data_IF_264105348637
#
_entry.id   IF_264105348637
#
_cell.length_a   1.000
_cell.length_b   1.000
_cell.length_c   1.000
_cell.angle_alpha   90.00
_cell.angle_beta   90.00
_cell.angle_gamma   90.00
#
_symmetry.space_group_name_H-M   'P 1'
#
loop_
_entity.id
_entity.type
_entity.pdbx_description
1 polymer ?
#
# COMPACT_ATOMS: atom_id res chain seq x y z
N UNK A 1 6.12 17.68 25.80
CA UNK A 1 5.63 16.68 24.49
C UNK A 1 4.08 17.05 24.84
N UNK A 2 3.17 17.83 23.48
CA UNK A 2 1.66 17.70 23.70
C UNK A 2 1.32 17.64 22.46
N UNK A 3 0.20 17.34 22.22
CA UNK A 3 -0.65 16.78 20.73
C UNK A 3 -1.54 18.54 20.39
N UNK A 4 -0.41 19.11 19.61
CA UNK A 4 -1.13 20.29 18.83
C UNK A 4 -2.42 20.59 18.13
N UNK A 5 -2.39 19.20 17.18
CA UNK A 5 -3.27 18.68 16.07
C UNK A 5 -3.56 17.29 15.64
N UNK A 6 -5.06 16.64 15.70
CA UNK A 6 -5.63 15.70 15.21
C UNK A 6 -6.23 16.09 14.02
N UNK A 7 -5.48 15.00 12.92
CA UNK A 7 -5.85 15.69 11.24
C UNK A 7 -7.25 14.86 11.11
N UNK A 8 -8.10 15.70 10.42
CA UNK A 8 -9.75 15.02 9.99
C UNK A 8 -8.91 13.97 8.44
N UNK A 9 -9.06 12.81 8.32
CA UNK A 9 -9.01 12.10 7.47
C UNK A 9 -9.73 11.80 6.53
N UNK A 10 -9.73 11.20 5.82
CA UNK A 10 -10.39 10.70 3.88
C UNK A 10 -10.73 9.40 4.90
N UNK A 11 -9.87 8.46 4.88
CA UNK A 11 -10.09 7.29 5.32
C UNK A 11 -9.21 6.91 6.57
N UNK A 12 -9.06 5.77 7.22
CA UNK A 12 -8.65 5.05 8.54
C UNK A 12 -8.52 6.01 9.19
N UNK A 13 -10.26 6.16 9.62
CA UNK A 13 -10.32 7.48 10.42
C UNK A 13 -10.00 6.71 12.17
N UNK A 14 -10.33 5.66 12.24
CA UNK A 14 -9.80 5.10 13.63
C UNK A 14 -8.71 5.01 14.46
N UNK A 15 -7.67 5.76 13.18
CA UNK A 15 -6.29 5.66 13.86
C UNK A 15 -5.60 6.86 13.60
N UNK A 16 -5.65 7.62 14.84
CA UNK A 16 -5.16 9.08 14.82
C UNK A 16 -4.33 9.30 13.81
N UNK A 17 -3.74 10.77 13.47
CA UNK A 17 -2.57 11.19 12.86
C UNK A 17 -2.76 12.59 13.28
N UNK A 18 -1.70 13.12 14.60
CA UNK A 18 -1.70 14.03 14.98
C UNK A 18 -0.31 14.98 14.29
N UNK A 19 -0.16 16.17 15.04
CA UNK A 19 1.44 16.60 15.29
C UNK A 19 1.79 16.58 16.58
N UNK A 20 2.74 16.90 17.25
CA UNK A 20 3.05 16.31 18.22
C UNK A 20 4.11 16.89 18.42
N UNK A 21 4.04 17.95 19.11
CA UNK A 21 5.63 18.95 19.59
C UNK A 21 6.38 18.61 20.86
N UNK A 22 7.59 18.77 20.80
CA UNK A 22 8.79 18.27 22.06
C UNK A 22 8.99 19.76 22.41
N UNK A 23 8.85 20.19 23.54
CA UNK A 23 9.52 21.56 24.00
C UNK A 23 9.80 21.07 25.29
N UNK A 24 11.43 21.40 25.43
CA UNK A 24 11.99 21.00 26.90
C UNK A 24 12.09 19.80 27.35
N UNK A 25 11.92 18.47 26.07
CA UNK A 25 11.68 17.33 27.07
C UNK A 25 12.75 17.03 27.55
N UNK A 26 13.07 16.47 28.12
CA UNK A 26 14.58 15.91 28.78
C UNK A 26 14.54 14.43 28.84
N UNK A 27 15.25 13.32 28.41
CA UNK A 27 15.29 12.13 28.32
C UNK A 27 16.40 11.83 28.43
N UNK A 28 16.60 10.38 29.23
CA UNK A 28 17.57 9.32 29.30
C UNK A 28 18.87 9.48 28.35
N UNK A 29 20.16 9.77 28.00
CA UNK A 29 20.98 9.62 27.42
C UNK A 29 20.59 8.01 27.17
N UNK A 30 20.68 7.11 28.02
CA UNK A 30 20.74 5.98 27.41
C UNK A 30 19.26 5.43 26.60
N UNK A 31 18.58 6.29 26.17
CA UNK A 31 17.50 6.35 25.11
C UNK A 31 18.03 6.97 24.01
N UNK A 32 18.69 7.27 23.33
CA UNK A 32 19.57 7.33 22.29
C UNK A 32 19.72 6.12 21.34
N UNK A 33 18.96 6.11 20.16
CA UNK A 33 18.91 4.91 19.65
C UNK A 33 20.72 5.30 18.44
N UNK A 34 20.93 4.14 18.87
CA UNK A 34 22.22 4.02 17.96
C UNK A 34 23.65 4.09 19.00
N UNK A 35 24.73 4.81 18.90
CA UNK A 35 25.51 5.48 19.80
C UNK A 35 25.50 6.71 20.02
N UNK A 36 25.87 7.12 21.39
CA UNK A 36 25.71 8.43 22.50
C UNK A 36 27.07 9.61 21.68
N UNK A 37 27.63 8.83 21.05
CA UNK A 37 28.95 9.24 20.36
C UNK A 37 28.42 9.58 18.68
N UNK A 38 27.45 10.24 18.25
CA UNK A 38 27.37 10.77 17.07
C UNK A 38 28.51 11.18 16.02
N UNK A 39 29.31 10.30 15.74
CA UNK A 39 30.24 10.93 14.52
C UNK A 39 28.91 11.51 13.53
N UNK A 40 29.13 12.75 12.82
CA UNK A 40 28.95 13.11 11.67
C UNK A 40 28.38 12.58 10.49
N UNK A 41 27.93 11.05 10.56
CA UNK A 41 27.81 10.31 9.16
C UNK A 41 26.23 9.92 8.37
N UNK A 42 26.68 9.78 7.59
CA UNK A 42 25.28 10.06 6.89
C UNK A 42 24.60 8.64 7.40
N UNK A 43 24.73 7.48 8.59
CA UNK A 43 24.65 6.30 8.87
C UNK A 43 23.32 5.99 8.99
N UNK A 44 22.71 6.88 10.53
CA UNK A 44 21.55 7.48 10.67
C UNK A 44 20.46 7.32 9.66
N UNK A 45 20.69 8.04 8.50
CA UNK A 45 19.69 7.56 7.19
C UNK A 45 19.53 6.67 6.39
N UNK A 46 20.76 5.90 6.23
CA UNK A 46 21.11 4.06 5.36
C UNK A 46 20.09 3.46 6.84
N UNK A 47 20.49 3.85 8.67
CA UNK A 47 19.47 2.89 8.99
C UNK A 47 17.80 3.29 8.95
N UNK A 48 17.15 4.66 8.90
CA UNK A 48 16.18 4.66 8.48
C UNK A 48 15.58 4.26 6.77
N UNK A 49 16.40 4.30 5.97
CA UNK A 49 16.06 3.90 4.96
C UNK A 49 16.11 2.14 4.71
N UNK A 50 16.93 1.23 5.21
CA UNK A 50 16.49 0.29 5.87
C UNK A 50 15.64 -0.39 6.22
N UNK A 51 14.63 0.23 7.49
CA UNK A 51 13.71 0.06 7.99
C UNK A 51 12.45 0.27 6.69
N UNK A 52 12.58 1.40 6.33
CA UNK A 52 11.34 1.55 4.92
C UNK A 52 11.71 0.19 4.12
N UNK A 53 12.79 -0.54 3.59
CA UNK A 53 12.47 -1.48 2.99
C UNK A 53 12.51 -2.73 3.39
N UNK A 54 12.37 -2.42 4.83
CA UNK A 54 11.65 -4.18 5.56
C UNK A 54 10.36 -3.56 6.06
N UNK A 55 9.54 -2.21 6.02
CA UNK A 55 8.07 -2.29 6.21
C UNK A 55 7.13 -1.88 5.10
N UNK A 56 7.61 -1.59 3.91
CA UNK A 56 6.79 -1.42 2.86
C UNK A 56 6.61 -2.88 2.17
N UNK A 57 6.91 -3.93 2.29
CA UNK A 57 6.09 -5.63 2.05
C UNK A 57 4.79 -5.20 2.61
N UNK A 58 5.27 -5.19 3.83
CA UNK A 58 4.21 -5.02 5.15
C UNK A 58 2.59 -4.22 4.93
N UNK A 59 3.43 -3.01 4.47
CA UNK A 59 1.92 -2.46 3.95
C UNK A 59 1.60 -2.95 2.54
N UNK A 60 2.54 -3.42 1.82
CA UNK A 60 1.86 -3.77 0.42
C UNK A 60 0.86 -4.87 0.76
N UNK A 61 1.12 -5.66 1.63
CA UNK A 61 0.22 -6.91 2.17
C UNK A 61 -1.32 -6.31 2.58
N UNK A 62 -1.38 -5.23 3.48
CA UNK A 62 -2.05 -4.59 4.01
C UNK A 62 -2.77 -4.31 3.13
N UNK A 63 -2.80 -3.13 2.27
CA UNK A 63 -2.88 -3.18 0.74
C UNK A 63 -4.07 -4.02 0.00
N UNK A 64 -3.35 -5.07 0.17
CA UNK A 64 -4.06 -7.00 -0.92
C UNK A 64 -4.35 -6.86 0.05
N UNK A 65 -4.85 -6.76 1.46
CA UNK A 65 -5.97 -7.46 1.86
C UNK A 65 -7.22 -6.80 1.87
N UNK A 66 -7.30 -5.48 2.15
CA UNK A 66 -8.14 -4.56 1.70
C UNK A 66 -9.03 -5.05 0.05
N UNK A 67 -8.00 -4.61 -0.75
CA UNK A 67 -8.48 -5.14 -2.43
C UNK A 67 -9.22 -6.49 -2.31
N UNK A 68 -8.86 -7.49 -1.57
CA UNK A 68 -9.42 -8.96 -1.83
C UNK A 68 -10.30 -8.79 -1.10
N UNK A 69 -10.40 -7.73 0.30
CA UNK A 69 -12.08 -8.00 0.78
C UNK A 69 -13.29 -7.32 -0.39
N UNK A 70 -12.74 -6.41 -0.91
CA UNK A 70 -13.35 -5.86 -1.89
C UNK A 70 -13.82 -6.34 -3.10
N UNK A 71 -12.87 -6.98 -3.44
CA UNK A 71 -13.24 -8.10 -4.69
C UNK A 71 -14.21 -9.15 -4.42
N UNK A 72 -14.25 -9.81 -2.86
CA UNK A 72 -14.77 -10.96 -2.33
C UNK A 72 -16.31 -10.48 -2.22
N UNK A 73 -16.07 -8.88 -1.18
CA UNK A 73 -17.63 -8.52 -1.28
C UNK A 73 -18.13 -8.48 -2.80
N UNK A 74 -17.77 -8.02 -3.80
CA UNK A 74 -18.30 -7.62 -5.15
C UNK A 74 -19.19 -9.04 -5.44
N UNK A 75 -17.75 -10.78 -6.01
CA UNK A 75 -18.17 -11.33 -6.62
C UNK A 75 -19.35 -12.25 -5.87
N UNK A 76 -19.85 -11.67 -3.89
CA UNK A 76 -20.51 -12.44 -3.17
C UNK A 76 -21.68 -11.98 -3.38
N UNK A 77 -22.06 -10.66 -3.45
CA UNK A 77 -22.81 -9.48 -4.09
C UNK A 77 -23.43 -9.96 -5.75
N UNK A 78 -22.69 -10.42 -6.29
CA UNK A 78 -23.21 -10.33 -7.77
C UNK A 78 -24.15 -12.11 -7.73
N UNK A 79 -22.87 -12.93 -7.14
CA UNK A 79 -23.68 -14.28 -7.10
C UNK A 79 -25.23 -13.99 -6.89
N UNK A 80 -25.86 -13.39 -5.20
CA UNK A 80 -26.74 -13.00 -4.60
C UNK A 80 -27.70 -12.35 -5.73
N UNK A 81 -27.11 -11.65 -6.65
CA UNK A 81 -28.28 -10.67 -7.11
C UNK A 81 -28.12 -12.13 -8.93
N UNK A 82 -27.38 -12.97 -9.12
CA UNK A 82 -28.07 -13.79 -10.30
C UNK A 82 -26.72 -13.57 -11.60
N UNK A 83 -26.26 -12.59 -11.21
CA UNK A 83 -24.93 -12.20 -12.07
C UNK A 83 -23.44 -13.01 -11.75
N UNK A 84 -23.19 -14.19 -11.46
CA UNK A 84 -22.02 -15.02 -11.51
C UNK A 84 -20.73 -14.71 -12.59
N UNK A 85 -19.40 -14.57 -11.95
CA UNK A 85 -18.38 -14.25 -12.71
C UNK A 85 -18.01 -15.97 -13.59
N UNK A 86 -18.35 -15.94 -14.76
CA UNK A 86 -18.00 -16.90 -15.52
C UNK A 86 -16.36 -17.19 -15.97
N UNK A 87 -15.65 -17.67 -15.23
CA UNK A 87 -14.37 -18.15 -15.40
C UNK A 87 -13.96 -19.16 -16.65
N UNK A 88 -13.17 -18.84 -17.06
CA UNK A 88 -12.87 -19.87 -18.56
C UNK A 88 -13.40 -19.70 -20.03
N UNK A 89 -14.03 -18.82 -20.00
CA UNK A 89 -14.87 -18.47 -21.58
C UNK A 89 -13.88 -17.54 -22.42
N UNK A 90 -14.17 -17.57 -23.48
CA UNK A 90 -13.55 -16.95 -24.09
C UNK A 90 -13.58 -15.52 -23.97
N UNK A 91 -12.33 -14.31 -24.29
CA UNK A 91 -12.89 -12.69 -23.71
C UNK A 91 -13.69 -12.42 -24.49
N UNK A 92 -14.32 -12.58 -25.60
CA UNK A 92 -15.50 -11.77 -26.57
C UNK A 92 -16.50 -12.07 -26.11
N UNK A 93 -17.10 -13.65 -25.36
CA UNK A 93 -17.97 -14.21 -24.58
C UNK A 93 -18.36 -13.05 -23.39
N UNK A 94 -16.98 -12.76 -22.90
CA UNK A 94 -17.38 -12.18 -21.32
C UNK A 94 -18.05 -10.74 -21.07
N UNK A 95 -18.79 -10.29 -20.41
CA UNK A 95 -19.71 -8.96 -19.99
C UNK A 95 -18.28 -8.08 -20.08
N UNK A 96 -18.54 -6.55 -20.34
CA UNK A 96 -17.44 -5.96 -19.67
C UNK A 96 -17.04 -5.88 -17.94
N UNK A 97 -18.43 -6.54 -17.32
CA UNK A 97 -18.09 -6.74 -15.85
C UNK A 97 -17.14 -7.54 -15.58
N UNK A 98 -17.55 -8.72 -16.29
CA UNK A 98 -16.81 -9.88 -16.02
C UNK A 98 -14.94 -9.96 -16.28
N UNK A 99 -14.69 -8.55 -17.67
CA UNK A 99 -13.67 -8.59 -17.87
C UNK A 99 -12.96 -7.91 -17.18
N UNK A 100 -13.34 -6.85 -16.14
CA UNK A 100 -13.18 -5.68 -15.55
C UNK A 100 -12.54 -6.32 -14.05
N UNK A 101 -13.87 -7.50 -13.70
CA UNK A 101 -13.70 -8.01 -12.50
C UNK A 101 -12.12 -9.07 -12.23
N UNK A 102 -12.13 -9.91 -13.90
CA UNK A 102 -11.00 -10.75 -13.57
C UNK A 102 -10.05 -9.93 -14.05
N UNK A 103 -9.79 -8.87 -14.38
CA UNK A 103 -8.58 -8.15 -14.64
C UNK A 103 -7.72 -7.54 -13.03
N UNK A 104 -8.96 -7.18 -12.38
CA UNK A 104 -8.78 -6.56 -10.88
C UNK A 104 -8.01 -7.62 -10.47
N UNK A 105 -8.51 -8.82 -10.48
CA UNK A 105 -7.85 -10.12 -9.81
C UNK A 105 -6.56 -10.60 -10.44
N UNK A 106 -6.27 -10.19 -11.32
CA UNK A 106 -5.17 -10.39 -11.84
C UNK A 106 -3.97 -9.52 -11.60
N UNK A 107 -4.42 -8.12 -11.47
CA UNK A 107 -3.55 -7.01 -10.55
C UNK A 107 -3.26 -7.07 -9.34
N UNK A 108 -4.12 -7.81 -9.20
CA UNK A 108 -3.82 -7.95 -7.16
C UNK A 108 -3.11 -9.23 -7.19
N UNK A 109 -3.51 -10.07 -7.63
CA UNK A 109 -2.49 -11.44 -7.43
C UNK A 109 -1.04 -10.96 -8.08
N UNK A 110 -0.88 -10.50 -8.99
CA UNK A 110 0.44 -9.86 -9.42
C UNK A 110 0.79 -8.93 -8.11
N UNK A 111 0.39 -8.23 -7.82
CA UNK A 111 1.14 -7.23 -6.89
C UNK A 111 1.14 -8.02 -5.51
N UNK A 112 0.58 -9.30 -4.89
CA UNK A 112 0.74 -10.44 -4.29
C UNK A 112 1.77 -11.05 -4.28
N UNK A 113 1.78 -11.43 -5.53
CA UNK A 113 3.65 -12.26 -5.91
C UNK A 113 4.44 -10.55 -5.81
N UNK A 114 4.83 -10.16 -6.17
CA UNK A 114 5.84 -9.36 -6.10
C UNK A 114 5.91 -8.78 -4.58
N UNK A 115 4.80 -8.72 -3.82
CA UNK A 115 4.96 -8.90 -2.05
C UNK A 115 5.48 -9.99 -1.18
N UNK A 116 5.33 -11.06 -1.89
CA UNK A 116 5.66 -12.34 -1.31
C UNK A 116 7.66 -12.24 -1.80
N UNK A 117 7.81 -12.05 -2.89
CA UNK A 117 9.18 -11.90 -3.51
C UNK A 117 10.08 -10.65 -2.50
N UNK A 118 9.69 -9.97 -2.36
CA UNK A 118 10.10 -9.39 -1.15
C UNK A 118 10.54 -9.28 0.21
N UNK A 119 9.50 -9.87 0.67
CA UNK A 119 9.20 -10.60 1.77
C UNK A 119 10.33 -11.60 2.28
N UNK A 120 10.20 -12.75 1.45
CA UNK A 120 11.36 -14.10 1.20
C UNK A 120 12.23 -13.54 0.86
N UNK A 121 12.58 -12.54 0.59
CA UNK A 121 14.52 -11.69 -0.63
C UNK A 121 14.65 -11.24 1.38
N UNK A 122 14.09 -10.74 2.25
CA UNK A 122 14.53 -9.90 3.28
C UNK A 122 14.30 -11.48 4.56
N UNK A 123 13.35 -12.06 4.41
CA UNK A 123 13.89 -13.10 5.64
C UNK A 123 14.93 -14.23 5.42
N UNK A 124 15.34 -14.16 4.02
CA UNK A 124 16.77 -14.97 3.57
C UNK A 124 17.80 -13.55 3.71
N UNK A 125 17.68 -12.89 3.90
CA UNK A 125 19.26 -11.79 4.43
C UNK A 125 19.52 -11.06 3.07
N UNK A 126 18.47 -10.93 2.22
CA UNK A 126 18.63 -10.63 0.80
C UNK A 126 18.59 -9.09 0.73
N UNK A 127 19.40 -8.77 -0.14
CA UNK A 127 18.78 -6.94 -0.05
C UNK A 127 17.17 -7.03 -1.12
N UNK A 128 16.58 -5.88 -0.33
CA UNK A 128 15.35 -6.26 -1.43
C UNK A 128 14.58 -4.73 -1.52
N UNK A 129 15.48 -3.48 -1.43
CA UNK A 129 14.94 -2.44 -1.84
C UNK A 129 14.25 -2.17 -2.96
N UNK A 130 14.64 -2.52 -4.21
CA UNK A 130 14.15 -2.82 -5.40
C UNK A 130 12.53 -3.18 -5.55
N UNK A 131 12.61 -5.06 -4.93
CA UNK A 131 11.36 -5.42 -4.94
C UNK A 131 10.23 -4.77 -3.85
N UNK A 132 10.82 -4.14 -2.44
CA UNK A 132 9.78 -3.68 -1.81
C UNK A 132 9.48 -2.31 -2.26
N UNK A 133 10.06 -1.96 -3.25
CA UNK A 133 9.75 -0.43 -4.05
C UNK A 133 8.75 -0.78 -4.67
N UNK A 134 8.70 -2.08 -5.61
CA UNK A 134 7.90 -2.36 -6.62
C UNK A 134 6.37 -2.80 -6.02
N UNK A 135 6.74 -3.69 -4.90
CA UNK A 135 5.73 -4.57 -4.14
C UNK A 135 5.20 -3.14 -3.62
N UNK A 136 5.17 -2.55 -3.06
CA UNK A 136 4.59 -1.19 -2.73
C UNK A 136 4.17 -0.27 -3.61
N UNK A 137 4.44 -0.03 -4.70
CA UNK A 137 4.00 1.03 -5.59
C UNK A 137 2.82 0.28 -6.67
N UNK A 138 3.45 -1.20 -6.54
CA UNK A 138 1.89 -1.90 -7.38
C UNK A 138 0.76 -2.00 -6.29
N UNK A 139 0.90 -2.16 -5.17
CA UNK A 139 -0.28 -3.06 -4.24
C UNK A 139 -0.95 -1.18 -3.71
N UNK A 140 -0.66 -0.34 -3.47
CA UNK A 140 -0.90 1.03 -3.67
C UNK A 140 -1.58 1.79 -4.62
N UNK A 141 -0.99 1.24 -5.64
CA UNK A 141 -2.00 1.52 -6.89
C UNK A 141 -3.04 0.57 -7.47
N UNK A 142 -2.79 -0.45 -7.29
CA UNK A 142 -4.05 -1.26 -7.49
C UNK A 142 -5.20 -1.71 -6.58
N UNK A 143 -5.14 -1.49 -5.24
CA UNK A 143 -5.95 -1.62 -4.02
C UNK A 143 -6.93 -0.40 -4.51
N UNK A 144 -6.26 0.92 -4.67
CA UNK A 144 -6.65 2.59 -4.83
C UNK A 144 -8.05 1.93 -6.55
N UNK A 145 -7.43 1.40 -7.28
CA UNK A 145 -7.92 1.13 -8.35
C UNK A 145 -9.15 -0.07 -7.94
N UNK A 146 -8.92 -1.15 -7.44
CA UNK A 146 -9.78 -1.92 -6.88
C UNK A 146 -10.82 -1.81 -6.60
N UNK A 147 -10.68 -0.91 -5.53
CA UNK A 147 -11.59 -0.47 -4.45
C UNK A 147 -12.41 0.35 -5.36
N UNK A 148 -12.04 1.15 -5.58
CA UNK A 148 -12.82 2.24 -6.70
C UNK A 148 -13.94 1.60 -7.55
N UNK A 149 -13.40 0.73 -8.74
CA UNK A 149 -13.89 -0.36 -9.73
C UNK A 149 -15.36 -1.46 -8.88
N UNK A 150 -14.52 -1.81 -7.57
CA UNK A 150 -15.51 -2.40 -6.99
C UNK A 150 -17.03 -1.49 -6.61
N UNK A 151 -16.59 -0.23 -6.23
CA UNK A 151 -18.05 0.51 -5.73
C UNK A 151 -18.79 1.12 -7.16
N UNK A 152 -18.41 0.79 -8.63
CA UNK A 152 -18.71 1.36 -9.46
C UNK A 152 -19.78 -0.12 -9.70
N UNK A 153 -18.80 -1.28 -9.64
CA UNK A 153 -19.55 -2.56 -9.86
C UNK A 153 -20.76 -2.64 -9.33
N UNK A 154 -21.44 -1.73 -8.14
CA UNK A 154 -22.36 -2.86 -7.12
C UNK A 154 -23.04 -1.25 -7.50
N UNK A 155 -22.80 -0.56 -8.04
CA UNK A 155 -23.89 1.14 -8.16
C UNK A 155 -23.99 1.45 -6.75
N UNK A 156 -25.37 1.70 -6.75
CA UNK A 156 -26.00 2.57 -5.10
C UNK A 156 -25.56 1.85 -3.84
N UNK A 157 -25.40 0.38 -4.16
CA UNK A 157 -24.98 -0.55 -3.26
C UNK A 157 -24.14 0.02 -3.10
N UNK A 158 -22.77 -0.42 -3.99
CA UNK A 158 -21.24 -0.11 -3.60
C UNK A 158 -20.96 1.39 -2.49
N UNK A 159 -21.86 2.35 -3.22
CA UNK A 159 -21.90 3.88 -2.69
C UNK A 159 -22.72 4.20 -1.35
N UNK A 160 -23.22 2.81 -1.06
CA UNK A 160 -24.28 2.94 0.27
C UNK A 160 -23.27 2.72 1.59
N UNK A 161 -23.29 3.54 2.42
CA UNK A 161 -22.77 3.93 3.40
C UNK A 161 -23.30 2.82 4.56
N UNK A 162 -24.48 1.36 4.25
CA UNK A 162 -24.96 0.26 4.98
C UNK A 162 -24.17 -0.62 5.15
N UNK A 163 -22.85 -0.66 3.88
CA UNK A 163 -22.20 -1.36 3.73
C UNK A 163 -20.59 -0.91 3.75
N UNK A 164 -19.54 -1.47 3.45
CA UNK A 164 -18.02 -1.66 3.95
C UNK A 164 -17.56 -1.12 2.58
N UNK A 165 -18.20 -1.08 1.64
CA UNK A 165 -17.29 -1.04 0.05
C UNK A 165 -16.81 0.49 -0.15
N UNK A 166 -17.42 1.48 0.19
CA UNK A 166 -17.14 2.80 -0.25
C UNK A 166 -16.50 3.02 1.54
N UNK A 167 -16.76 2.43 2.42
CA UNK A 167 -15.36 3.04 3.31
C UNK A 167 -14.07 2.12 3.00
N UNK A 168 -14.09 1.17 2.47
CA UNK A 168 -12.82 0.26 2.23
C UNK A 168 -11.71 1.19 1.08
N UNK A 169 -12.90 2.06 -0.02
CA UNK A 169 -12.26 2.84 -1.17
C UNK A 169 -11.38 3.99 0.08
N UNK A 170 -12.27 4.61 0.76
CA UNK A 170 -11.37 5.36 1.22
C UNK A 170 -10.34 5.56 1.65
N UNK A 171 -10.55 4.08 2.65
CA UNK A 171 -9.39 3.58 3.84
C UNK A 171 -8.05 3.00 2.34
N UNK A 172 -8.72 2.86 1.26
CA UNK A 172 -7.31 2.37 0.53
C UNK A 172 -6.60 3.37 0.02
N UNK A 173 -6.69 4.67 -0.21
CA UNK A 173 -5.99 5.25 -0.73
C UNK A 173 -4.81 6.02 0.14
N UNK A 174 -4.69 5.53 1.33
CA UNK A 174 -3.18 5.84 1.88
C UNK A 174 -2.37 4.83 1.62
N UNK A 175 -2.77 4.27 1.38
CA UNK A 175 -1.76 2.71 0.46
C UNK A 175 -0.54 3.28 -0.60
N UNK A 176 -1.22 4.45 -1.09
CA UNK A 176 -0.84 5.20 -2.30
C UNK A 176 0.25 6.40 -1.99
N UNK A 177 0.37 6.88 -0.45
CA UNK A 177 0.85 7.57 0.20
C UNK A 177 1.92 7.49 1.25
N UNK A 178 1.47 6.80 2.40
CA UNK A 178 2.16 6.77 3.22
C UNK A 178 3.38 5.88 2.74
N UNK A 179 4.72 5.20 3.95
CA UNK A 179 5.71 4.43 3.88
C UNK A 179 6.72 5.04 2.38
N UNK A 180 6.61 6.14 1.52
CA UNK A 180 6.71 6.71 0.65
C UNK A 180 5.89 6.63 -0.56
N UNK A 181 5.34 7.66 -1.06
CA UNK A 181 4.51 8.04 -2.12
C UNK A 181 4.59 6.85 -3.77
N UNK A 182 4.06 6.25 -4.23
CA UNK A 182 3.89 6.15 -5.68
C UNK A 182 5.35 6.57 -6.53
N UNK A 183 5.44 7.57 -6.50
CA UNK A 183 6.14 8.25 -7.19
C UNK A 183 7.59 8.16 -6.77
N UNK A 184 7.68 8.16 -5.20
CA UNK A 184 9.11 7.99 -4.80
C UNK A 184 9.39 6.60 -5.48
N UNK A 185 8.53 5.77 -4.82
CA UNK A 185 8.85 4.08 -5.27
C UNK A 185 8.94 3.99 -6.34
N UNK A 186 8.11 4.32 -7.20
CA UNK A 186 8.78 4.72 -8.75
C UNK A 186 10.28 4.90 -8.99
N UNK A 187 10.26 6.19 -8.76
CA UNK A 187 11.75 6.96 -8.76
C UNK A 187 12.88 6.08 -8.37
N UNK A 188 12.59 4.86 -7.20
CA UNK A 188 13.51 3.96 -6.52
C UNK A 188 13.75 2.84 -7.36
N UNK A 189 12.83 2.20 -8.22
CA UNK A 189 12.89 1.57 -9.09
C UNK A 189 13.55 1.68 -10.32
N UNK A 190 12.75 2.76 -10.60
CA UNK A 190 13.73 3.42 -12.04
C UNK A 190 15.30 3.36 -12.04
N UNK A 191 15.52 4.22 -10.65
CA UNK A 191 16.67 4.61 -10.18
C UNK A 191 17.96 2.93 -10.51
N UNK A 192 17.05 1.81 -9.66
CA UNK A 192 17.75 0.94 -9.48
C UNK A 192 17.81 -0.38 -10.85
N UNK A 193 17.08 -0.05 -11.71
CA UNK A 193 16.91 -0.76 -12.77
C UNK A 193 18.31 0.10 -13.98
N UNK A 194 17.65 1.09 -14.20
CA UNK A 194 18.87 2.10 -14.63
C UNK A 194 20.53 2.13 -14.67
N UNK A 195 20.63 2.02 -12.85
CA UNK A 195 21.58 1.80 -12.61
C UNK A 195 22.05 3.28 -12.03
N UNK A 196 21.48 3.97 -12.05
CA UNK A 196 21.66 5.86 -12.13
C UNK A 196 21.92 5.95 -9.97
N UNK A 197 22.62 6.42 -9.93
CA UNK A 197 23.01 7.43 -8.08
C UNK A 197 21.90 8.07 -7.76
N UNK A 198 21.82 8.91 -6.64
CA UNK A 198 20.44 9.64 -6.34
C UNK A 198 20.76 11.12 -6.43
N UNK A 199 22.12 10.86 -7.54
CA UNK A 199 22.81 12.93 -7.86
C UNK A 199 21.59 12.83 -9.08
N UNK A 200 22.13 11.42 -9.88
CA UNK A 200 21.55 11.58 -11.36
C UNK A 200 20.18 11.87 -11.76
N UNK A 201 19.14 11.43 -10.59
CA UNK A 201 17.76 11.78 -10.52
C UNK A 201 17.16 12.77 -9.69
N UNK A 202 18.14 13.65 -9.19
CA UNK A 202 18.22 14.63 -8.34
C UNK A 202 16.84 15.75 -9.41
#
# INVERSE_FOLDING_TARGET
>A
MYVTKVEKKLGIRASDTATIVFEDCRIPLDNILGSPEVPKTSEGFKGVMATFDATRPIVAASAIGVGRAALDFVRETLVQHGVPIRYGLPSHKLTALERDFMDMEAQLQAARLLTWRAAWMMDNGMRNNLEASMAKAKAGLVVTQVTQKAVEMLGPLGYSRQLLLEKWMRDAKINDIFEGTQQINQMIVARRILGYSSKELS
#
